data_IF_707643378267
#
_entry.id   IF_707643378267
#
_cell.length_a   1.000
_cell.length_b   1.000
_cell.length_c   1.000
_cell.angle_alpha   90.00
_cell.angle_beta   90.00
_cell.angle_gamma   90.00
#
_symmetry.space_group_name_H-M   'P 1'
#
loop_
_entity.id
_entity.type
_entity.pdbx_description
1 polymer ?
#
# COMPACT_ATOMS: atom_id res chain seq x y z
N UNK A 1 87.47 -62.91 21.69
CA UNK A 1 86.07 -62.58 22.06
C UNK A 1 85.29 -60.88 21.86
N UNK A 2 86.35 -60.22 22.08
CA UNK A 2 85.29 -58.72 21.43
C UNK A 2 84.61 -58.56 20.25
N UNK A 3 84.83 -59.17 18.90
CA UNK A 3 83.96 -59.51 18.04
C UNK A 3 82.64 -59.74 18.23
N UNK A 4 82.42 -61.50 18.47
CA UNK A 4 81.19 -61.61 19.49
C UNK A 4 80.17 -60.93 20.48
N UNK A 5 80.19 -60.42 21.13
CA UNK A 5 80.04 -59.23 22.06
C UNK A 5 79.49 -58.32 21.17
N UNK A 6 80.10 -57.58 20.50
CA UNK A 6 80.07 -56.48 19.30
C UNK A 6 78.33 -56.80 18.49
N UNK A 7 78.23 -58.05 17.83
CA UNK A 7 77.25 -58.74 17.27
C UNK A 7 75.93 -58.72 18.36
N UNK A 8 76.35 -59.73 19.30
CA UNK A 8 75.23 -59.52 20.13
C UNK A 8 74.50 -58.17 20.39
N UNK A 9 75.27 -57.14 21.14
CA UNK A 9 74.89 -55.60 21.22
C UNK A 9 74.32 -55.38 20.30
N UNK A 10 74.63 -55.42 19.10
CA UNK A 10 73.82 -55.15 17.64
C UNK A 10 72.70 -55.52 17.58
N UNK A 11 72.26 -57.03 17.54
CA UNK A 11 71.16 -57.72 17.37
C UNK A 11 70.17 -56.82 18.84
N UNK A 12 70.58 -57.15 20.02
CA UNK A 12 69.95 -56.17 20.93
C UNK A 12 69.70 -54.90 20.66
N UNK A 13 70.29 -54.24 20.03
CA UNK A 13 69.64 -53.09 19.78
C UNK A 13 69.02 -52.67 18.88
N UNK A 14 68.93 -53.92 17.46
CA UNK A 14 68.22 -53.80 16.65
C UNK A 14 66.42 -54.35 16.98
N UNK A 15 66.28 -55.59 18.11
CA UNK A 15 65.54 -55.82 18.72
C UNK A 15 64.28 -54.49 19.51
N UNK A 16 65.33 -53.91 20.42
CA UNK A 16 65.01 -52.34 20.89
C UNK A 16 64.35 -51.68 19.77
N UNK A 17 65.07 -51.17 19.01
CA UNK A 17 64.39 -50.79 17.85
C UNK A 17 63.08 -51.02 16.95
N UNK A 18 63.08 -51.90 16.90
CA UNK A 18 61.71 -52.83 16.34
C UNK A 18 61.04 -52.63 17.26
N UNK A 19 60.81 -52.78 18.38
CA UNK A 19 59.91 -52.71 19.80
C UNK A 19 59.66 -51.62 19.92
N UNK A 20 60.71 -50.34 19.96
CA UNK A 20 59.90 -48.89 19.68
C UNK A 20 59.51 -48.47 18.60
N UNK A 21 59.60 -49.26 17.53
CA UNK A 21 58.55 -48.78 15.97
C UNK A 21 57.30 -49.58 16.26
N UNK A 22 57.25 -50.72 16.82
CA UNK A 22 55.97 -50.99 16.84
C UNK A 22 54.74 -50.04 18.17
N UNK A 23 55.54 -50.06 19.20
CA UNK A 23 55.18 -49.19 19.77
C UNK A 23 54.59 -47.73 19.20
N UNK A 24 55.00 -47.16 18.54
CA UNK A 24 54.68 -45.59 17.96
C UNK A 24 54.16 -46.26 16.57
N UNK A 25 53.80 -47.68 16.34
CA UNK A 25 52.26 -47.48 15.50
C UNK A 25 51.43 -48.10 16.08
N UNK A 26 51.33 -48.60 17.22
CA UNK A 26 50.34 -49.19 18.11
C UNK A 26 49.53 -47.74 18.80
N UNK A 27 50.62 -46.58 18.90
CA UNK A 27 49.75 -45.58 19.07
C UNK A 27 49.44 -44.63 18.10
N UNK A 28 50.04 -44.21 17.08
CA UNK A 28 48.96 -44.13 15.21
C UNK A 28 47.80 -44.84 15.44
N UNK A 29 47.89 -45.74 15.83
CA UNK A 29 46.44 -46.50 15.61
C UNK A 29 45.57 -46.08 16.42
N UNK A 30 45.78 -45.70 17.58
CA UNK A 30 45.55 -44.69 18.81
C UNK A 30 44.86 -43.95 18.43
N UNK A 31 45.60 -42.88 18.11
CA UNK A 31 45.66 -41.38 17.69
C UNK A 31 44.27 -41.88 16.47
N UNK A 32 44.34 -42.32 15.45
CA UNK A 32 43.80 -42.68 14.51
C UNK A 32 42.12 -43.36 15.11
N UNK A 33 42.16 -43.95 16.05
CA UNK A 33 41.12 -44.44 16.67
C UNK A 33 40.33 -43.28 17.30
N UNK A 34 40.80 -42.18 17.96
CA UNK A 34 40.59 -41.03 18.79
C UNK A 34 40.12 -39.74 17.58
N UNK A 35 40.91 -40.14 16.34
CA UNK A 35 40.32 -38.80 15.30
C UNK A 35 39.08 -39.52 14.83
N UNK A 36 38.92 -40.89 14.70
CA UNK A 36 37.59 -40.98 13.94
C UNK A 36 36.75 -40.94 14.93
N UNK A 37 36.66 -41.35 16.44
CA UNK A 37 35.71 -40.87 17.14
C UNK A 37 35.23 -39.42 17.11
N UNK A 38 36.32 -38.63 17.34
CA UNK A 38 35.88 -37.06 17.08
C UNK A 38 35.66 -36.64 15.53
N UNK A 39 35.79 -37.73 14.37
CA UNK A 39 35.04 -37.06 13.53
C UNK A 39 33.85 -37.36 13.33
N UNK A 40 33.04 -38.83 13.77
CA UNK A 40 31.86 -39.28 14.05
C UNK A 40 31.38 -38.13 14.82
N UNK A 41 31.40 -38.05 16.04
CA UNK A 41 30.78 -36.78 16.81
C UNK A 41 30.68 -35.95 16.53
N UNK A 42 31.57 -34.69 15.61
CA UNK A 42 31.24 -33.81 14.80
C UNK A 42 30.14 -33.82 13.60
N UNK A 43 30.10 -34.79 12.97
CA UNK A 43 28.96 -35.73 11.66
C UNK A 43 28.04 -35.79 12.53
N UNK A 44 27.34 -36.33 13.62
CA UNK A 44 26.36 -36.46 14.48
C UNK A 44 25.71 -35.11 14.74
N UNK A 45 26.57 -34.25 15.09
CA UNK A 45 26.02 -32.95 15.85
C UNK A 45 25.86 -31.91 14.67
N UNK A 46 26.68 -31.95 13.92
CA UNK A 46 26.06 -31.41 12.30
C UNK A 46 24.43 -31.71 11.84
N UNK A 47 24.34 -33.06 11.67
CA UNK A 47 23.16 -33.79 11.68
C UNK A 47 21.91 -33.47 12.64
N UNK A 48 22.44 -33.36 13.90
CA UNK A 48 21.15 -33.12 14.98
C UNK A 48 20.83 -31.62 14.56
N UNK A 49 22.04 -30.52 14.33
CA UNK A 49 21.95 -28.92 14.25
C UNK A 49 20.97 -28.98 12.70
N UNK A 50 21.32 -29.55 11.38
CA UNK A 50 20.57 -29.50 10.78
C UNK A 50 19.22 -29.76 10.58
N UNK A 51 18.82 -30.93 11.28
CA UNK A 51 17.27 -31.32 11.77
C UNK A 51 16.74 -30.04 12.46
N UNK A 52 17.29 -29.74 13.68
CA UNK A 52 16.59 -28.28 14.18
C UNK A 52 16.54 -27.66 13.30
N UNK A 53 17.02 -26.92 12.59
CA UNK A 53 17.15 -26.26 11.61
C UNK A 53 15.98 -26.60 10.51
N UNK A 54 15.78 -27.43 10.11
CA UNK A 54 14.68 -27.76 9.36
C UNK A 54 13.62 -27.82 10.09
N UNK A 55 13.47 -28.28 11.51
CA UNK A 55 12.46 -28.20 12.06
C UNK A 55 12.30 -26.42 12.90
N UNK A 56 13.23 -25.68 13.07
CA UNK A 56 12.42 -24.29 12.97
C UNK A 56 12.17 -23.93 11.64
N UNK A 57 12.25 -24.25 10.19
CA UNK A 57 11.80 -23.57 9.33
C UNK A 57 10.26 -24.11 9.28
N UNK A 58 10.39 -25.22 8.88
CA UNK A 58 9.01 -26.22 9.26
C UNK A 58 7.70 -25.29 10.18
N UNK A 59 8.17 -24.90 11.58
CA UNK A 59 7.58 -23.81 12.49
C UNK A 59 7.13 -22.50 12.15
N UNK A 60 8.14 -21.82 11.49
CA UNK A 60 8.22 -20.65 11.01
C UNK A 60 6.94 -20.91 9.90
N UNK A 61 7.13 -21.71 9.05
CA UNK A 61 6.48 -21.63 7.27
C UNK A 61 4.90 -21.80 8.21
N UNK A 62 4.75 -23.01 9.04
CA UNK A 62 3.54 -23.15 9.58
C UNK A 62 2.63 -21.82 10.52
N UNK A 63 3.44 -21.22 10.91
CA UNK A 63 3.11 -19.92 11.62
C UNK A 63 2.62 -18.78 10.55
N UNK A 64 3.18 -18.83 9.94
CA UNK A 64 2.84 -17.86 8.44
C UNK A 64 1.69 -18.55 8.03
N UNK A 65 1.29 -19.68 7.48
CA UNK A 65 0.33 -20.12 6.97
C UNK A 65 -1.10 -19.82 8.10
N UNK A 66 -0.51 -19.98 9.50
CA UNK A 66 -1.87 -19.81 10.13
C UNK A 66 -2.31 -18.17 10.48
N UNK A 67 -1.27 -17.14 10.09
CA UNK A 67 -1.12 -15.75 9.75
C UNK A 67 -2.05 -15.51 8.23
N UNK A 68 -1.76 -16.21 7.27
CA UNK A 68 -2.68 -15.91 6.26
C UNK A 68 -4.02 -16.46 6.37
N UNK A 69 -3.99 -17.40 6.80
CA UNK A 69 -5.36 -18.31 7.09
C UNK A 69 -6.15 -17.27 8.28
N UNK A 70 -6.12 -16.69 9.20
CA UNK A 70 -6.49 -15.48 9.78
C UNK A 70 -6.72 -14.67 8.99
N UNK A 71 -5.64 -14.08 8.16
CA UNK A 71 -6.06 -12.81 7.17
C UNK A 71 -7.29 -12.71 6.30
N UNK A 72 -7.41 -13.91 5.76
CA UNK A 72 -8.42 -14.45 5.12
C UNK A 72 -9.84 -14.32 5.29
N UNK A 73 -9.65 -14.90 6.84
CA UNK A 73 -11.02 -14.98 7.38
C UNK A 73 -11.48 -13.70 7.88
N UNK A 74 -10.72 -12.75 7.84
CA UNK A 74 -11.22 -11.25 8.29
C UNK A 74 -11.45 -10.73 6.81
N UNK A 75 -10.63 -11.05 6.10
CA UNK A 75 -11.15 -10.37 4.53
C UNK A 75 -12.65 -11.00 4.39
N UNK A 76 -12.77 -12.03 3.93
CA UNK A 76 -14.22 -13.09 4.41
C UNK A 76 -14.94 -12.23 4.89
N UNK A 77 -15.11 -12.25 6.28
CA UNK A 77 -16.12 -11.12 7.65
C UNK A 77 -16.18 -9.86 7.06
N UNK A 78 -15.37 -9.24 6.13
CA UNK A 78 -15.57 -7.43 5.85
C UNK A 78 -16.30 -7.70 4.43
N UNK A 79 -15.89 -8.61 3.71
CA UNK A 79 -16.89 -8.78 2.59
C UNK A 79 -18.30 -9.26 2.84
N UNK A 80 -18.65 -10.00 3.90
CA UNK A 80 -19.84 -10.36 3.92
C UNK A 80 -21.02 -8.72 5.00
N UNK A 81 -20.04 -8.21 5.62
CA UNK A 81 -19.95 -7.02 6.22
C UNK A 81 -20.71 -5.75 5.14
N UNK A 82 -19.74 -5.63 3.95
CA UNK A 82 -20.27 -4.72 2.39
C UNK A 82 -21.40 -5.23 2.22
N UNK A 83 -21.40 -6.90 1.89
CA UNK A 83 -22.52 -6.72 1.06
C UNK A 83 -24.16 -6.69 2.13
N UNK A 84 -23.89 -7.16 3.60
CA UNK A 84 -25.13 -6.22 4.34
C UNK A 84 -25.19 -4.97 4.27
N UNK A 85 -24.64 -4.38 4.12
CA UNK A 85 -24.17 -2.67 3.91
C UNK A 85 -24.95 -2.11 2.49
N UNK A 86 -25.03 -3.20 1.73
CA UNK A 86 -25.32 -2.85 0.44
C UNK A 86 -26.87 -3.58 -0.20
N UNK A 87 -26.93 -4.00 1.38
CA UNK A 87 -28.35 -4.65 0.77
C UNK A 87 -29.21 -3.94 1.99
N UNK A 88 -28.59 -3.04 3.00
CA UNK A 88 -29.65 -1.99 3.63
C UNK A 88 -29.76 -0.67 2.89
N UNK A 89 -29.00 -0.64 1.74
CA UNK A 89 -28.48 0.74 0.77
C UNK A 89 -30.02 0.36 0.22
N UNK A 90 -29.91 -0.75 -0.78
CA UNK A 90 -30.86 -1.11 -1.59
C UNK A 90 -32.49 -1.23 -0.91
N UNK A 91 -32.61 -1.58 0.55
CA UNK A 91 -33.97 -0.93 0.98
C UNK A 91 -34.09 0.31 1.48
N UNK A 92 -33.32 0.92 2.13
CA UNK A 92 -33.63 2.42 2.13
C UNK A 92 -34.03 3.24 0.90
N UNK A 93 -33.17 2.83 -0.33
CA UNK A 93 -33.40 3.45 -2.16
C UNK A 93 -34.59 2.83 -2.19
N UNK A 94 -35.07 1.43 -1.88
CA UNK A 94 -36.32 0.86 -2.38
C UNK A 94 -37.53 1.81 -1.09
N UNK A 95 -37.24 1.90 -0.09
CA UNK A 95 -38.46 2.91 0.52
C UNK A 95 -38.38 4.12 0.37
N UNK A 96 -37.22 4.94 -0.22
CA UNK A 96 -37.41 6.36 -0.74
C UNK A 96 -38.00 5.91 -2.39
N UNK A 97 -38.03 5.11 -2.93
CA UNK A 97 -38.81 4.86 -3.83
C UNK A 97 -40.17 4.63 -4.08
N UNK A 98 -40.33 4.06 -2.79
CA UNK A 98 -42.16 3.56 -2.38
C UNK A 98 -42.63 5.30 -2.09
N UNK A 99 -41.91 6.17 -1.46
CA UNK A 99 -42.47 7.11 -0.83
C UNK A 99 -42.50 8.01 -1.57
N UNK A 100 -41.44 7.76 -3.11
CA UNK A 100 -41.91 8.89 -4.47
C UNK A 100 -43.09 8.56 -4.65
N UNK A 101 -43.23 7.04 -5.25
CA UNK A 101 -44.38 6.85 -6.25
C UNK A 101 -45.56 7.47 -5.40
N UNK A 102 -45.65 7.01 -4.17
CA UNK A 102 -46.98 7.57 -3.33
C UNK A 102 -47.44 8.84 -3.45
N UNK A 103 -46.46 10.13 -3.39
CA UNK A 103 -46.29 11.50 -3.90
C UNK A 103 -46.74 11.58 -5.16
N UNK A 104 -46.19 11.03 -5.82
CA UNK A 104 -46.62 11.10 -7.39
C UNK A 104 -47.97 11.16 -7.21
N UNK A 105 -48.60 9.56 -6.81
CA UNK A 105 -49.71 9.23 -7.25
C UNK A 105 -50.82 10.19 -6.56
N UNK A 106 -50.23 10.74 -5.06
CA UNK A 106 -51.38 12.12 -5.16
C UNK A 106 -51.08 13.35 -5.54
N UNK A 107 -50.39 13.80 -6.35
CA UNK A 107 -50.28 14.76 -7.04
C UNK A 107 -51.20 14.26 -8.54
N UNK A 108 -51.11 13.14 -9.00
CA UNK A 108 -52.12 12.90 -9.89
C UNK A 108 -53.54 12.90 -9.80
N UNK A 109 -54.01 12.97 -8.58
CA UNK A 109 -55.31 13.38 -8.31
C UNK A 109 -55.69 14.72 -8.42
N UNK A 110 -56.16 15.20 -10.18
CA UNK A 110 -56.86 15.90 -10.42
C UNK A 110 -57.88 17.00 -9.45
N UNK A 111 -58.30 16.33 -7.99
CA UNK A 111 -58.76 17.17 -7.56
C UNK A 111 -58.63 18.58 -6.49
N UNK A 112 -57.35 18.42 -6.40
CA UNK A 112 -56.55 19.48 -5.65
C UNK A 112 -55.83 20.44 -6.34
N UNK A 113 -55.66 20.21 -7.55
CA UNK A 113 -54.87 21.33 -7.87
C UNK A 113 -55.75 22.79 -9.16
N UNK A 114 -57.26 22.74 -8.31
CA UNK A 114 -57.65 23.47 -9.23
C UNK A 114 -57.76 25.10 -8.79
N UNK A 115 -57.02 24.94 -7.61
CA UNK A 115 -57.14 26.65 -6.59
C UNK A 115 -55.50 27.61 -6.63
N UNK A 116 -53.97 26.72 -7.08
CA UNK A 116 -52.87 27.27 -6.86
C UNK A 116 -52.42 28.09 -8.19
N UNK A 117 -53.31 27.76 -9.74
CA UNK A 117 -52.62 28.26 -10.56
C UNK A 117 -53.46 29.71 -11.35
N UNK A 118 -54.26 30.35 -9.80
CA UNK A 118 -54.76 31.68 -9.53
C UNK A 118 -53.82 32.63 -9.19
N UNK A 119 -53.06 31.87 -8.29
CA UNK A 119 -51.66 33.16 -7.29
C UNK A 119 -51.04 33.33 -7.90
N UNK A 120 -50.50 32.27 -8.73
CA UNK A 120 -49.11 32.89 -9.27
C UNK A 120 -48.39 33.46 -10.70
N UNK A 121 -50.08 33.76 -11.36
CA UNK A 121 -50.14 34.56 -12.26
C UNK A 121 -50.41 36.38 -11.95
N UNK A 122 -50.57 36.25 -10.50
CA UNK A 122 -51.24 37.80 -9.97
C UNK A 122 -49.54 38.50 -9.18
N UNK A 123 -48.38 37.38 -9.09
CA UNK A 123 -47.49 37.45 -8.28
C UNK A 123 -46.21 37.76 -9.68
N UNK A 124 -46.13 37.13 -10.71
CA UNK A 124 -45.45 37.50 -12.03
C UNK A 124 -46.10 38.57 -12.60
N UNK A 125 -47.44 39.28 -12.57
CA UNK A 125 -47.94 40.92 -12.78
C UNK A 125 -47.43 41.46 -11.97
N UNK A 126 -47.14 41.12 -10.64
CA UNK A 126 -46.59 42.24 -9.62
C UNK A 126 -45.17 43.09 -9.81
N UNK A 127 -44.33 41.84 -10.35
CA UNK A 127 -43.08 41.36 -10.44
C UNK A 127 -42.25 42.75 -11.59
N UNK A 128 -43.08 42.48 -12.40
CA UNK A 128 -43.44 43.24 -14.15
C UNK A 128 -43.49 44.58 -13.64
N UNK A 129 -44.45 44.75 -12.85
CA UNK A 129 -45.35 45.93 -12.59
C UNK A 129 -44.05 46.97 -11.95
N UNK A 130 -43.51 46.22 -10.55
CA UNK A 130 -42.32 46.71 -10.42
C UNK A 130 -40.83 46.84 -11.02
N UNK A 131 -40.18 46.50 -12.12
CA UNK A 131 -39.47 46.58 -12.82
C UNK A 131 -39.87 47.90 -13.77
N UNK A 132 -41.16 48.62 -14.06
CA UNK A 132 -41.39 49.46 -14.75
C UNK A 132 -40.86 51.08 -13.60
N UNK A 133 -40.39 51.04 -12.39
CA UNK A 133 -40.38 51.93 -11.79
C UNK A 133 -38.88 52.59 -11.87
N UNK A 134 -38.14 52.72 -12.73
CA UNK A 134 -36.93 53.75 -13.27
C UNK A 134 -36.12 53.69 -12.25
N UNK A 135 -35.35 52.59 -11.90
CA UNK A 135 -34.16 52.36 -11.14
C UNK A 135 -32.76 51.49 -12.08
N UNK A 136 -32.53 52.49 -13.18
CA UNK A 136 -31.64 51.81 -14.11
C UNK A 136 -29.97 51.85 -13.49
N UNK A 137 -29.66 52.14 -12.19
CA UNK A 137 -28.86 51.62 -11.57
C UNK A 137 -29.11 50.29 -10.75
N UNK A 138 -29.87 49.74 -10.33
CA UNK A 138 -30.12 48.86 -9.26
C UNK A 138 -30.57 47.38 -10.64
N UNK A 139 -31.06 47.48 -11.50
CA UNK A 139 -30.86 46.24 -12.79
C UNK A 139 -29.49 46.24 -13.43
N UNK A 140 -29.01 47.32 -13.12
CA UNK A 140 -26.99 46.66 -13.84
C UNK A 140 -26.12 46.17 -12.83
N UNK A 141 -27.26 46.56 -11.12
CA UNK A 141 -26.50 45.90 -10.53
C UNK A 141 -26.73 44.32 -10.11
N UNK A 142 -27.74 44.22 -10.51
CA UNK A 142 -28.51 42.78 -10.45
C UNK A 142 -27.98 41.69 -11.35
N UNK A 143 -27.75 42.41 -12.58
CA UNK A 143 -27.22 41.78 -14.26
C UNK A 143 -25.62 41.68 -13.47
N UNK A 144 -24.90 42.37 -13.25
CA UNK A 144 -23.73 42.19 -12.64
C UNK A 144 -23.15 40.94 -11.59
N UNK A 145 -24.45 41.21 -10.63
CA UNK A 145 -24.15 40.08 -9.65
C UNK A 145 -24.48 38.33 -10.37
N UNK A 146 -25.50 38.59 -11.03
CA UNK A 146 -26.06 37.72 -12.20
C UNK A 146 -24.57 36.86 -13.12
N UNK A 147 -24.21 37.97 -13.50
CA UNK A 147 -22.97 37.05 -14.53
C UNK A 147 -21.65 37.15 -13.31
N UNK A 148 -21.89 37.30 -12.47
CA UNK A 148 -20.57 37.22 -11.16
C UNK A 148 -20.69 35.81 -10.78
N UNK A 149 -21.88 35.16 -10.56
CA UNK A 149 -22.39 34.26 -10.12
C UNK A 149 -22.34 33.11 -11.83
N UNK A 150 -22.23 33.39 -12.40
CA UNK A 150 -22.58 32.77 -13.57
C UNK A 150 -20.56 32.30 -13.54
N UNK A 151 -20.09 32.76 -13.57
CA UNK A 151 -18.33 32.62 -14.07
C UNK A 151 -17.48 31.38 -13.11
N UNK A 152 -18.13 31.61 -11.76
CA UNK A 152 -18.16 30.75 -11.18
C UNK A 152 -18.59 29.37 -11.07
N UNK A 153 -19.63 28.82 -11.56
CA UNK A 153 -20.53 27.73 -11.99
C UNK A 153 -19.92 26.85 -12.75
N UNK A 154 -19.23 27.39 -13.88
CA UNK A 154 -18.41 27.43 -15.03
C UNK A 154 -17.03 26.68 -14.72
N UNK A 155 -16.49 27.19 -13.45
CA UNK A 155 -14.86 26.60 -12.79
C UNK A 155 -15.46 25.46 -11.69
N UNK A 156 -16.54 25.12 -11.53
CA UNK A 156 -17.27 24.62 -10.79
C UNK A 156 -17.66 23.00 -11.72
N UNK A 157 -18.00 23.39 -13.09
CA UNK A 157 -18.38 22.21 -13.91
C UNK A 157 -17.12 21.56 -14.25
N UNK A 158 -16.00 22.85 -14.77
CA UNK A 158 -14.69 22.22 -15.23
C UNK A 158 -14.02 21.22 -14.56
N UNK A 159 -13.74 21.32 -13.21
CA UNK A 159 -13.24 20.48 -11.83
C UNK A 159 -14.18 19.37 -12.49
N UNK A 160 -15.38 19.77 -12.15
CA UNK A 160 -16.44 18.06 -12.29
C UNK A 160 -15.85 17.08 -13.28
N UNK A 161 -15.64 17.95 -14.65
CA UNK A 161 -15.02 17.45 -15.87
C UNK A 161 -13.85 16.63 -15.73
N UNK A 162 -12.92 17.56 -15.18
CA UNK A 162 -11.69 16.73 -15.17
C UNK A 162 -11.84 15.74 -13.81
N UNK A 163 -12.41 15.94 -12.83
CA UNK A 163 -12.68 14.45 -11.89
C UNK A 163 -13.41 12.99 -12.48
N UNK A 164 -14.40 13.68 -13.75
CA UNK A 164 -14.66 12.35 -14.10
C UNK A 164 -14.14 12.48 -15.40
N UNK A 165 -13.13 12.47 -15.81
CA UNK A 165 -12.16 12.35 -17.49
C UNK A 165 -10.85 11.87 -16.55
N UNK A 166 -10.63 12.05 -15.25
CA UNK A 166 -9.18 11.11 -14.25
C UNK A 166 -10.18 9.65 -13.73
N UNK A 167 -11.17 9.71 -13.33
CA UNK A 167 -11.90 8.55 -13.17
C UNK A 167 -11.98 7.41 -14.05
N UNK A 168 -12.52 8.09 -15.66
CA UNK A 168 -12.38 7.25 -16.65
C UNK A 168 -11.09 6.72 -16.86
N UNK A 169 -9.96 7.49 -16.31
CA UNK A 169 -8.65 7.05 -17.65
C UNK A 169 -7.97 5.86 -15.95
N UNK A 170 -8.37 6.37 -15.06
CA UNK A 170 -8.20 5.23 -13.71
C UNK A 170 -8.52 3.86 -14.44
N UNK A 171 -9.98 3.67 -14.50
CA UNK A 171 -10.82 2.89 -15.21
C UNK A 171 -9.98 2.03 -16.43
N UNK A 172 -9.83 3.02 -17.08
CA UNK A 172 -9.09 2.64 -18.54
C UNK A 172 -7.77 2.09 -18.74
N UNK A 173 -6.68 2.43 -17.61
CA UNK A 173 -5.74 1.60 -17.28
C UNK A 173 -5.44 0.37 -16.37
N UNK A 174 -6.89 0.60 -15.57
CA UNK A 174 -7.20 -1.08 -14.52
C UNK A 174 -7.23 -1.86 -15.60
N UNK A 175 -8.11 -2.17 -16.29
CA UNK A 175 -8.25 -3.20 -17.75
C UNK A 175 -7.09 -3.54 -18.69
N UNK A 176 -6.48 -2.30 -18.97
CA UNK A 176 -5.22 -2.78 -19.82
C UNK A 176 -4.38 -2.80 -19.12
N UNK A 177 -3.97 -3.18 -17.79
CA UNK A 177 -3.03 -3.59 -16.87
C UNK A 177 -3.77 -5.66 -16.74
N UNK A 178 -4.86 -5.07 -16.70
CA UNK A 178 -5.58 -6.96 -16.18
C UNK A 178 -5.20 -7.65 -17.58
N UNK A 179 -5.92 -7.21 -18.74
CA UNK A 179 -5.44 -7.48 -20.11
C UNK A 179 -3.78 -8.17 -20.46
N UNK A 180 -3.58 -6.95 -19.90
CA UNK A 180 -2.28 -7.48 -20.48
C UNK A 180 -1.24 -8.35 -18.91
N UNK A 181 -2.13 -8.60 -17.70
CA UNK A 181 -1.88 -9.99 -17.15
C UNK A 181 -2.06 -11.29 -18.05
N UNK A 182 -3.28 -11.28 -18.04
CA UNK A 182 -4.23 -12.23 -19.33
C UNK A 182 -3.27 -12.41 -19.91
N UNK A 183 -2.77 -11.84 -21.09
CA UNK A 183 -1.97 -12.07 -21.93
C UNK A 183 -0.42 -12.37 -21.95
N UNK A 184 0.39 -12.26 -20.84
CA UNK A 184 1.27 -12.58 -20.20
C UNK A 184 0.99 -14.15 -19.92
N UNK A 185 0.25 -14.50 -19.37
CA UNK A 185 -0.19 -15.72 -18.53
C UNK A 185 -0.60 -17.01 -19.74
N UNK A 186 -1.36 -16.47 -20.51
CA UNK A 186 -1.13 -17.00 -21.73
C UNK A 186 -0.17 -17.48 -22.68
N UNK A 187 0.48 -16.31 -22.86
CA UNK A 187 2.04 -16.40 -23.41
C UNK A 187 2.89 -17.46 -22.40
N UNK A 188 2.47 -17.44 -21.55
CA UNK A 188 3.86 -18.32 -20.43
C UNK A 188 2.88 -19.67 -20.49
N UNK A 189 1.59 -19.50 -20.61
CA UNK A 189 1.26 -21.05 -20.61
C UNK A 189 1.18 -22.01 -22.10
N UNK A 190 1.09 -21.23 -23.22
CA UNK A 190 1.79 -21.67 -24.42
C UNK A 190 2.92 -22.19 -24.17
N UNK A 191 3.65 -21.07 -24.16
CA UNK A 191 5.44 -21.67 -24.22
C UNK A 191 5.55 -23.03 -22.75
N UNK A 192 4.88 -23.45 -22.02
CA UNK A 192 4.84 -24.41 -21.28
C UNK A 192 4.54 -25.68 -22.00
N UNK A 193 3.65 -25.51 -22.97
CA UNK A 193 2.87 -26.25 -24.04
C UNK A 193 3.64 -26.81 -24.83
N UNK A 194 4.25 -25.60 -25.84
CA UNK A 194 4.86 -26.08 -26.89
C UNK A 194 6.63 -26.78 -26.53
N UNK A 195 7.21 -26.90 -25.13
CA UNK A 195 8.23 -27.70 -25.23
C UNK A 195 8.26 -29.08 -24.96
N UNK A 196 6.89 -29.96 -24.97
CA UNK A 196 7.03 -30.99 -25.01
C UNK A 196 6.35 -32.00 -26.00
N UNK A 197 6.62 -30.87 -27.48
CA UNK A 197 5.88 -31.29 -28.64
C UNK A 197 7.36 -31.69 -29.51
N UNK A 198 8.12 -30.95 -29.26
CA UNK A 198 9.86 -30.53 -30.24
C UNK A 198 10.17 -32.22 -30.27
N UNK A 199 10.07 -33.24 -28.99
CA UNK A 199 11.23 -34.00 -28.86
C UNK A 199 10.90 -35.83 -29.58
N UNK A 200 9.62 -34.90 -31.01
CA UNK A 200 9.43 -37.02 -31.69
C UNK A 200 9.46 -36.32 -32.87
N UNK A 201 10.24 -36.40 -33.73
CA UNK A 201 10.44 -36.91 -35.53
C UNK A 201 11.49 -36.26 -35.53
N UNK A 202 12.75 -37.12 -35.47
CA UNK A 202 13.99 -37.42 -36.40
C UNK A 202 14.14 -38.83 -36.87
N UNK A 203 14.28 -38.88 -38.09
CA UNK A 203 14.25 -40.59 -38.43
C UNK A 203 12.84 -40.55 -39.55
N UNK A 204 12.73 -40.20 -40.79
CA UNK A 204 12.35 -40.81 -41.77
C UNK A 204 12.75 -39.63 -42.95
N UNK A 205 14.17 -39.60 -43.07
CA UNK A 205 15.02 -40.03 -44.54
C UNK A 205 13.90 -41.12 -45.38
N UNK A 206 12.58 -40.16 -46.63
CA UNK A 206 12.81 -41.57 -48.01
C UNK A 206 11.99 -40.45 -48.58
N UNK A 207 12.26 -39.30 -49.32
CA UNK A 207 12.29 -39.56 -51.00
C UNK A 207 11.04 -38.94 -51.87
N UNK A 208 11.67 -38.05 -52.58
CA UNK A 208 10.96 -37.67 -54.00
C UNK A 208 9.81 -37.36 -53.95
N UNK A 209 9.69 -36.29 -54.66
CA UNK A 209 9.01 -35.83 -56.05
C UNK A 209 9.27 -34.52 -56.55
N UNK A 210 9.57 -34.32 -57.52
CA UNK A 210 9.72 -33.21 -58.51
C UNK A 210 8.06 -32.46 -58.50
N UNK A 211 7.50 -31.34 -57.82
CA UNK A 211 6.54 -30.66 -58.50
C UNK A 211 7.40 -29.04 -58.86
N UNK A 212 7.41 -28.70 -59.96
CA UNK A 212 7.35 -27.65 -61.10
C UNK A 212 6.22 -27.22 -61.23
N UNK A 213 5.78 -26.21 -60.13
CA UNK A 213 4.82 -25.56 -60.39
C UNK A 213 4.47 -24.36 -60.04
N UNK A 214 5.06 -23.81 -60.96
CA UNK A 214 5.41 -21.88 -61.57
C UNK A 214 3.99 -21.22 -61.56
N UNK A 215 3.45 -20.48 -60.66
CA UNK A 215 2.74 -19.62 -60.24
C UNK A 215 3.00 -18.51 -59.84
N UNK A 216 3.40 -17.94 -60.73
CA UNK A 216 3.65 -16.53 -60.71
C UNK A 216 2.07 -14.86 -60.42
N UNK A 217 1.81 -15.97 -59.42
CA UNK A 217 1.25 -14.38 -58.80
C UNK A 217 2.20 -13.51 -57.81
N UNK A 218 2.51 -12.71 -59.00
CA UNK A 218 2.84 -11.09 -58.45
C UNK A 218 2.21 -10.60 -57.80
N UNK A 219 2.75 -9.53 -56.65
CA UNK A 219 1.98 -8.48 -56.23
C UNK A 219 0.84 -8.08 -55.31
N UNK A 220 1.39 -8.30 -54.29
CA UNK A 220 1.18 -7.54 -52.95
C UNK A 220 1.71 -8.02 -51.45
N UNK A 221 3.03 -8.06 -51.54
CA UNK A 221 3.75 -7.82 -50.28
C UNK A 221 3.75 -6.99 -49.80
N UNK A 222 2.58 -6.72 -49.58
CA UNK A 222 2.68 -5.79 -47.85
C UNK A 222 3.65 -5.92 -47.25
N UNK A 223 5.16 -5.74 -46.40
CA UNK A 223 5.68 -5.36 -45.50
C UNK A 223 4.87 -5.11 -44.51
N UNK A 224 4.39 -6.23 -44.17
CA UNK A 224 4.33 -6.21 -42.27
C UNK A 224 5.70 -6.11 -41.55
N UNK A 225 5.65 -4.71 -41.21
CA UNK A 225 6.73 -4.77 -40.23
C UNK A 225 6.48 -5.74 -39.06
N UNK A 226 7.24 -6.43 -39.24
CA UNK A 226 7.30 -7.37 -38.54
C UNK A 226 8.07 -6.87 -37.31
N UNK A 227 6.94 -5.95 -35.60
CA UNK A 227 7.15 -5.69 -35.05
C UNK A 227 7.84 -7.03 -34.05
N UNK A 228 9.47 -6.40 -33.40
CA UNK A 228 9.55 -7.76 -33.22
C UNK A 228 9.20 -7.78 -31.88
N UNK A 229 8.94 -9.04 -31.95
CA UNK A 229 8.19 -9.83 -30.73
C UNK A 229 8.52 -9.05 -29.46
N UNK A 230 8.11 -8.42 -28.09
CA UNK A 230 8.00 -7.86 -27.10
C UNK A 230 8.90 -9.08 -25.95
N UNK A 231 10.08 -8.95 -25.64
CA UNK A 231 10.59 -9.50 -24.70
C UNK A 231 9.55 -10.10 -23.83
N UNK A 232 9.54 -11.26 -23.08
CA UNK A 232 8.68 -11.25 -21.51
C UNK A 232 9.22 -10.65 -20.68
N UNK A 233 10.70 -10.34 -20.82
CA UNK A 233 11.24 -9.13 -19.88
C UNK A 233 10.29 -7.57 -19.88
N UNK A 234 10.97 -7.21 -21.36
CA UNK A 234 10.11 -6.13 -21.49
C UNK A 234 8.57 -5.37 -21.48
N UNK A 235 7.74 -6.79 -21.42
CA UNK A 235 6.51 -6.60 -21.18
C UNK A 235 6.36 -7.21 -19.42
N UNK A 236 6.65 -7.48 -18.70
CA UNK A 236 6.80 -7.33 -17.28
C UNK A 236 7.50 -5.78 -16.62
N UNK A 237 8.17 -5.01 -17.41
CA UNK A 237 9.11 -4.04 -16.81
C UNK A 237 7.94 -3.07 -17.41
N UNK A 238 7.02 -2.97 -18.69
CA UNK A 238 6.36 -1.89 -19.29
C UNK A 238 4.69 -2.04 -18.08
N UNK A 239 4.31 -3.57 -17.36
CA UNK A 239 3.55 -3.64 -16.84
C UNK A 239 4.02 -2.67 -15.00
N UNK A 240 5.10 -3.07 -14.79
CA UNK A 240 5.44 -2.48 -13.51
C UNK A 240 5.68 -0.79 -13.49
N UNK A 241 6.07 -0.25 -14.89
CA UNK A 241 5.69 1.24 -14.84
C UNK A 241 4.35 1.56 -15.00
N UNK A 242 3.32 0.80 -15.89
CA UNK A 242 2.07 1.16 -15.96
C UNK A 242 1.05 1.01 -14.56
N UNK A 243 1.70 0.18 -13.90
CA UNK A 243 1.35 -0.16 -12.46
C UNK A 243 2.01 1.33 -11.24
N UNK A 244 2.86 2.02 -11.85
CA UNK A 244 3.38 2.75 -10.78
C UNK A 244 2.49 4.39 -11.42
N UNK A 245 2.67 4.28 -12.99
CA UNK A 245 1.06 5.70 -13.34
C UNK A 245 -0.36 5.64 -12.62
N UNK A 246 -0.63 3.89 -12.57
CA UNK A 246 -1.76 3.99 -11.82
C UNK A 246 -2.17 4.77 -11.04
N UNK A 247 -0.98 4.46 -9.78
CA UNK A 247 -0.65 4.97 -8.49
C UNK A 247 -0.77 6.20 -8.72
N UNK A 248 0.21 6.87 -9.29
CA UNK A 248 0.34 8.70 -9.40
C UNK A 248 -0.97 8.90 -9.69
N UNK A 249 -1.69 8.30 -10.98
CA UNK A 249 -3.28 8.75 -11.00
C UNK A 249 -4.23 8.48 -9.47
N UNK A 250 -4.45 7.42 -9.23
CA UNK A 250 -5.14 7.17 -8.19
C UNK A 250 -4.56 8.62 -6.70
N UNK A 251 -3.46 9.22 -6.80
CA UNK A 251 -3.00 9.85 -6.18
C UNK A 251 -3.80 11.33 -6.39
N UNK A 252 -3.68 11.81 -7.50
CA UNK A 252 -4.06 12.88 -8.10
C UNK A 252 -5.37 13.03 -8.18
N UNK A 253 -5.96 12.14 -7.80
CA UNK A 253 -8.11 11.81 -7.82
C UNK A 253 -8.09 11.91 -6.65
N UNK A 254 -7.83 11.36 -5.42
CA UNK A 254 -7.90 12.05 -4.02
C UNK A 254 -7.70 13.28 -3.85
N UNK A 255 -6.62 13.91 -4.34
CA UNK A 255 -6.45 15.06 -4.18
C UNK A 255 -7.80 16.25 -4.72
N UNK A 256 -7.80 16.11 -6.26
CA UNK A 256 -8.91 16.64 -6.69
C UNK A 256 -10.33 16.43 -5.97
N UNK A 257 -10.33 15.05 -5.51
CA UNK A 257 -11.68 15.22 -4.84
C UNK A 257 -11.94 15.71 -3.77
N UNK A 258 -10.49 15.94 -2.93
CA UNK A 258 -10.73 16.49 -1.67
C UNK A 258 -10.65 18.13 -2.11
N UNK A 259 -10.30 18.49 -2.77
CA UNK A 259 -10.36 19.98 -3.47
C UNK A 259 -12.23 20.44 -3.67
N UNK A 260 -12.78 19.38 -4.57
CA UNK A 260 -13.71 19.58 -4.79
C UNK A 260 -14.53 19.72 -3.30
N UNK A 261 -14.68 18.79 -2.31
CA UNK A 261 -15.53 18.82 -0.98
C UNK A 261 -14.49 19.83 -0.17
N UNK A 262 -13.47 20.38 -0.30
CA UNK A 262 -13.37 21.63 0.49
C UNK A 262 -14.24 23.12 0.00
N UNK A 263 -13.92 22.82 -1.67
CA UNK A 263 -15.24 24.26 -1.86
C UNK A 263 -16.55 24.24 -1.62
N UNK A 264 -16.76 22.80 -1.63
CA UNK A 264 -18.23 22.58 -1.51
C UNK A 264 -18.75 22.91 0.28
N UNK A 265 -17.38 22.69 1.25
CA UNK A 265 -17.62 23.28 2.57
C UNK A 265 -17.36 24.82 2.43
N UNK A 266 -16.70 25.50 1.53
CA UNK A 266 -16.52 26.60 1.58
C UNK A 266 -17.60 27.67 1.05
N UNK A 267 -18.83 27.11 0.71
CA UNK A 267 -19.92 27.67 -0.46
C UNK A 267 -20.65 27.70 0.67
N UNK A 268 -20.90 26.32 1.64
CA UNK A 268 -21.61 26.01 2.50
C UNK A 268 -21.49 27.30 3.69
N UNK A 269 -19.93 27.61 3.92
CA UNK A 269 -19.89 28.47 5.11
C UNK A 269 -20.35 29.57 5.00
N UNK A 270 -19.87 30.24 3.18
CA UNK A 270 -20.06 31.44 2.39
C UNK A 270 -21.64 31.83 2.98
N UNK A 271 -22.11 31.10 2.30
CA UNK A 271 -24.12 31.05 2.73
C UNK A 271 -24.40 30.91 3.85
N UNK A 272 -23.67 30.44 5.07
CA UNK A 272 -24.24 30.62 6.22
C UNK A 272 -23.44 32.16 6.89
N UNK A 273 -22.57 32.40 6.45
CA UNK A 273 -22.22 33.98 6.62
C UNK A 273 -22.90 35.16 6.31
N UNK A 274 -23.61 34.57 4.85
CA UNK A 274 -24.40 35.30 4.06
C UNK A 274 -25.92 35.74 5.42
N UNK A 275 -26.16 34.15 5.61
CA UNK A 275 -27.37 34.58 6.29
C UNK A 275 -27.51 35.12 7.80
N UNK A 276 -26.39 35.08 8.48
CA UNK A 276 -25.91 35.87 9.35
C UNK A 276 -25.87 37.36 9.41
N UNK A 277 -25.16 37.59 8.08
CA UNK A 277 -25.27 39.13 7.81
C UNK A 277 -26.57 40.20 7.78
N UNK A 278 -27.62 39.29 7.04
CA UNK A 278 -28.85 39.76 7.47
C UNK A 278 -29.76 39.83 8.87
N UNK A 279 -29.36 39.50 9.44
CA UNK A 279 -29.98 39.54 10.71
C UNK A 279 -29.87 40.53 11.68
N UNK A 280 -29.26 41.96 10.92
CA UNK A 280 -28.86 43.13 11.25
C UNK A 280 -27.94 43.28 12.58
N UNK A 281 -27.23 43.85 12.59
CA UNK A 281 -26.02 44.59 13.46
C UNK A 281 -26.94 45.21 13.93
N UNK A 282 -28.31 44.84 14.49
CA UNK A 282 -29.09 46.46 15.57
C UNK A 282 -27.83 46.34 16.21
N UNK A 283 -27.01 47.43 16.63
CA UNK A 283 -25.90 47.74 17.64
C UNK A 283 -27.21 48.16 18.73
N UNK A 284 -27.02 47.24 20.01
CA UNK A 284 -27.79 46.95 20.50
C UNK A 284 -27.34 49.32 21.34
N UNK A 285 -28.61 50.04 20.96
CA UNK A 285 -28.69 50.87 21.06
C UNK A 285 -28.95 51.40 22.74
N UNK A 286 -27.69 51.00 23.63
CA UNK A 286 -27.78 50.99 24.76
C UNK A 286 -26.83 51.36 25.34
N UNK A 287 -26.40 53.02 25.43
CA UNK A 287 -26.23 53.46 26.68
C UNK A 287 -25.37 55.01 25.87
N UNK A 288 -26.22 56.19 26.06
CA UNK A 288 -25.33 57.15 26.46
C UNK A 288 -25.50 57.37 28.00
N UNK A 289 -24.17 56.97 28.80
CA UNK A 289 -24.20 57.39 29.82
C UNK A 289 -22.79 57.71 30.04
N UNK A 290 -22.33 58.53 29.70
CA UNK A 290 -21.21 59.29 30.74
C UNK A 290 -20.41 58.19 31.88
N UNK A 291 -19.11 57.87 31.62
CA UNK A 291 -18.44 58.58 32.63
C UNK A 291 -17.10 58.28 32.27
N UNK A 292 -16.10 58.95 32.30
CA UNK A 292 -14.60 59.38 32.58
C UNK A 292 -13.98 58.26 33.21
N UNK A 293 -12.44 57.89 32.62
CA UNK A 293 -11.61 58.05 34.07
C UNK A 293 -10.68 57.16 32.89
N UNK A 294 -9.53 58.18 32.40
CA UNK A 294 -7.80 58.07 32.85
C UNK A 294 -7.50 56.91 33.35
N UNK A 295 -6.63 55.66 32.50
CA UNK A 295 -5.58 55.61 33.45
C UNK A 295 -3.99 55.43 32.01
N UNK A 296 -2.80 55.88 32.37
CA UNK A 296 -1.80 55.78 31.44
C UNK A 296 -0.28 54.08 31.29
N UNK A 297 0.07 54.78 30.37
CA UNK A 297 1.58 54.15 30.14
C UNK A 297 1.52 52.25 30.43
N UNK A 298 2.22 51.35 29.42
CA UNK A 298 3.20 51.36 29.45
C UNK A 298 3.89 51.02 28.31
N UNK A 299 5.02 51.59 27.87
CA UNK A 299 6.18 51.40 26.32
C UNK A 299 6.43 49.61 27.09
N UNK A 300 6.78 48.83 26.12
CA UNK A 300 7.92 48.02 26.20
C UNK A 300 8.57 47.73 24.80
N UNK A 301 9.75 47.80 24.33
CA UNK A 301 10.31 47.42 23.35
C UNK A 301 11.33 45.84 23.40
N UNK A 302 11.40 45.38 22.14
CA UNK A 302 12.60 44.39 22.49
C UNK A 302 12.57 42.98 21.43
N UNK A 303 12.88 43.10 20.49
CA UNK A 303 14.03 42.70 20.30
C UNK A 303 14.46 41.04 19.86
N UNK A 304 14.85 40.31 18.52
CA UNK A 304 16.12 39.98 18.45
C UNK A 304 16.09 38.13 18.74
N UNK A 305 16.16 37.54 18.12
CA UNK A 305 17.42 36.63 18.03
C UNK A 305 17.84 35.58 16.61
N UNK A 306 18.68 36.34 16.24
CA UNK A 306 19.39 34.70 15.13
C UNK A 306 20.19 33.69 15.83
N UNK A 307 20.25 32.58 15.01
CA UNK A 307 21.48 31.66 15.62
C UNK A 307 22.53 30.84 14.63
N UNK A 308 23.64 31.24 13.76
CA UNK A 308 24.16 30.35 13.06
C UNK A 308 25.20 29.30 14.08
N UNK A 309 25.27 27.73 13.72
CA UNK A 309 26.50 27.40 13.60
C UNK A 309 26.39 26.02 13.15
N UNK A 310 27.52 25.46 12.53
CA UNK A 310 29.56 25.72 12.55
C UNK A 310 29.70 24.10 12.18
N UNK A 311 30.85 23.92 11.17
CA UNK A 311 32.07 23.35 10.50
C UNK A 311 31.98 22.13 11.65
N UNK A 312 32.55 20.91 11.62
CA UNK A 312 33.73 20.02 12.07
C UNK A 312 34.77 19.53 11.02
N UNK A 313 36.10 19.69 10.61
CA UNK A 313 36.80 19.49 10.08
C UNK A 313 37.73 18.22 10.85
N UNK A 314 37.82 17.12 10.79
CA UNK A 314 39.32 16.20 10.77
C UNK A 314 39.68 15.93 10.01
N UNK A 315 40.87 16.28 9.16
CA UNK A 315 41.89 15.57 8.27
C UNK A 315 42.90 14.36 9.26
N UNK A 316 43.95 13.79 9.33
CA UNK A 316 44.94 13.04 9.40
C UNK A 316 44.94 11.77 9.55
N UNK A 317 46.22 10.94 8.81
CA UNK A 317 47.03 10.76 8.30
C UNK A 317 47.58 9.50 7.54
N UNK A 318 48.45 10.07 6.88
CA UNK A 318 50.10 9.43 6.12
C UNK A 318 50.35 8.10 7.11
N UNK A 319 51.06 7.04 6.21
CA UNK A 319 52.04 6.67 5.64
C UNK A 319 53.12 6.16 6.70
N UNK A 320 53.06 4.86 6.46
CA UNK A 320 54.60 4.21 7.13
C UNK A 320 54.72 2.67 5.92
N UNK A 321 55.34 2.46 5.42
CA UNK A 321 56.08 1.66 4.55
C UNK A 321 57.27 0.34 5.60
N UNK A 322 57.50 -0.25 6.12
CA UNK A 322 58.73 -0.85 6.30
C UNK A 322 58.84 -2.59 5.50
N UNK A 323 59.63 -2.72 5.05
CA UNK A 323 60.12 -3.99 4.56
C UNK A 323 61.00 -4.52 5.49
N UNK A 324 61.27 -5.60 5.83
CA UNK A 324 62.16 -6.06 6.75
C UNK A 324 62.15 -7.56 6.61
N UNK A 325 63.16 -8.04 5.25
CA UNK A 325 63.62 -9.48 5.07
C UNK A 325 63.94 -10.11 6.31
N UNK A 326 63.92 -11.10 7.06
CA UNK A 326 64.30 -12.14 7.80
C UNK A 326 63.65 -12.87 8.60
N UNK A 327 64.07 -14.50 8.27
CA UNK A 327 63.84 -15.52 9.08
C UNK A 327 62.26 -16.28 8.56
N UNK A 328 62.75 -16.98 7.67
CA UNK A 328 62.06 -18.11 7.79
C UNK A 328 61.77 -18.96 8.80
N UNK A 329 60.57 -19.29 9.27
CA UNK A 329 60.13 -20.79 9.98
C UNK A 329 59.06 -20.38 10.93
N UNK A 330 58.39 -18.93 11.40
CA UNK A 330 57.84 -18.80 11.70
C UNK A 330 56.36 -17.96 11.56
N UNK A 331 56.38 -18.05 9.90
CA UNK A 331 54.76 -17.22 9.35
C UNK A 331 53.73 -18.01 9.30
N UNK A 332 54.10 -19.25 9.27
CA UNK A 332 52.81 -20.53 9.07
C UNK A 332 51.90 -19.81 10.25
N UNK A 333 52.81 -20.13 11.58
CA UNK A 333 51.55 -19.77 12.42
C UNK A 333 50.63 -18.63 12.86
N UNK A 334 51.68 -17.54 12.34
CA UNK A 334 51.32 -16.18 12.39
C UNK A 334 50.11 -16.11 11.23
N UNK A 335 50.42 -16.86 9.75
CA UNK A 335 48.83 -16.71 9.11
C UNK A 335 48.15 -17.50 9.61
N UNK A 336 48.12 -18.89 10.05
CA UNK A 336 47.06 -19.78 10.98
C UNK A 336 46.19 -18.48 11.53
N UNK A 337 46.85 -18.30 12.93
CA UNK A 337 45.94 -17.30 13.59
C UNK A 337 45.66 -16.09 12.82
N UNK A 338 46.17 -15.74 11.98
CA UNK A 338 45.58 -13.97 11.62
C UNK A 338 44.06 -15.14 10.18
N UNK A 339 44.21 -16.27 10.18
CA UNK A 339 42.88 -17.01 9.42
C UNK A 339 42.06 -17.55 10.39
N UNK A 340 42.54 -17.96 11.31
CA UNK A 340 41.41 -17.99 12.94
C UNK A 340 40.86 -16.98 13.34
N UNK A 341 41.83 -16.32 12.89
CA UNK A 341 41.17 -14.36 13.65
C UNK A 341 40.05 -13.80 12.91
N UNK A 342 40.59 -14.10 11.99
CA UNK A 342 39.47 -13.62 10.32
C UNK A 342 38.18 -14.34 10.41
N UNK A 343 38.01 -15.88 10.79
CA UNK A 343 36.71 -16.34 10.70
C UNK A 343 35.96 -16.24 11.74
N UNK A 344 36.51 -15.86 12.85
CA UNK A 344 35.80 -15.19 13.99
C UNK A 344 35.62 -14.00 14.04
N UNK A 345 35.93 -13.13 13.04
CA UNK A 345 35.17 -11.78 12.89
C UNK A 345 34.14 -11.87 11.79
N UNK A 346 34.06 -12.79 10.88
CA UNK A 346 33.52 -13.18 10.12
C UNK A 346 32.26 -14.12 10.83
N UNK A 347 32.22 -14.85 11.74
CA UNK A 347 31.15 -15.37 12.57
C UNK A 347 30.71 -14.05 13.24
N UNK A 348 31.21 -12.98 13.60
CA UNK A 348 30.79 -12.10 14.56
C UNK A 348 29.86 -11.30 13.62
N UNK A 349 30.14 -10.85 12.03
CA UNK A 349 29.17 -10.21 11.27
C UNK A 349 28.18 -10.50 10.80
N UNK A 350 27.95 -11.75 10.67
CA UNK A 350 27.27 -12.40 10.38
C UNK A 350 25.77 -12.93 11.39
N UNK A 351 26.09 -13.31 12.73
CA UNK A 351 25.40 -12.83 13.67
C UNK A 351 25.16 -11.23 13.74
N UNK A 352 26.13 -10.07 13.26
CA UNK A 352 24.66 -8.68 13.29
C UNK A 352 23.75 -8.80 12.20
N UNK A 353 24.54 -9.32 11.30
CA UNK A 353 23.31 -9.14 10.02
C UNK A 353 22.08 -9.93 10.29
N UNK A 354 22.01 -11.06 11.44
CA UNK A 354 20.62 -11.74 11.77
C UNK A 354 20.27 -10.92 12.91
N UNK A 355 20.85 -10.26 14.10
CA UNK A 355 20.04 -9.42 14.58
C UNK A 355 19.26 -8.33 14.23
N UNK A 356 19.87 -7.45 12.83
CA UNK A 356 19.15 -6.54 11.89
C UNK A 356 18.12 -6.92 11.30
N UNK A 357 18.19 -8.11 10.36
CA UNK A 357 17.33 -8.64 10.04
C UNK A 357 15.87 -8.84 11.48
N UNK A 358 16.08 -9.31 12.38
CA UNK A 358 15.37 -9.76 13.33
C UNK A 358 14.61 -8.27 14.03
N UNK A 359 15.36 -7.31 14.29
CA UNK A 359 15.10 -5.70 14.31
C UNK A 359 14.45 -5.03 13.82
N UNK A 360 14.56 -5.34 12.56
CA UNK A 360 13.49 -4.97 11.20
C UNK A 360 12.56 -6.05 11.56
N UNK A 361 12.26 -7.33 11.24
CA UNK A 361 11.05 -7.63 11.40
C UNK A 361 10.14 -7.64 12.38
N UNK A 362 10.49 -7.44 13.65
CA UNK A 362 9.97 -6.77 14.97
C UNK A 362 9.35 -5.66 14.36
N UNK A 363 9.97 -4.76 13.93
CA UNK A 363 9.66 -3.23 13.97
C UNK A 363 8.58 -3.37 12.84
N UNK A 364 8.10 -4.09 12.16
CA UNK A 364 7.45 -4.19 10.95
C UNK A 364 5.98 -4.78 11.67
N UNK A 365 6.38 -5.97 12.37
CA UNK A 365 5.35 -6.65 12.88
C UNK A 365 4.75 -5.93 13.87
N UNK A 366 5.43 -4.99 14.87
CA UNK A 366 4.70 -3.63 15.66
C UNK A 366 3.78 -2.90 14.96
N UNK A 367 3.98 -2.48 13.66
CA UNK A 367 3.58 -1.34 12.82
C UNK A 367 2.28 -2.47 12.35
N UNK A 368 2.50 -3.51 11.69
CA UNK A 368 0.93 -4.28 11.10
C UNK A 368 0.40 -4.24 11.93
N UNK A 369 0.45 -4.43 13.52
CA UNK A 369 -0.13 -4.96 14.77
C UNK A 369 -1.21 -3.41 15.25
N UNK A 370 -0.45 -2.17 14.91
CA UNK A 370 -0.97 -1.21 15.31
C UNK A 370 -1.62 -0.72 14.00
N UNK A 371 -1.63 -1.26 12.98
CA UNK A 371 -2.58 -0.90 11.78
C UNK A 371 -3.70 -2.08 11.97
N UNK A 372 -3.73 -2.89 12.63
CA UNK A 372 -5.00 -4.18 12.97
C UNK A 372 -5.61 -3.07 13.81
N UNK A 373 -5.34 -2.50 15.18
CA UNK A 373 -5.74 -2.24 16.19
C UNK A 373 -5.92 -0.72 15.52
N UNK A 374 -5.70 0.11 14.94
CA UNK A 374 -6.58 1.54 14.20
C UNK A 374 -7.66 0.61 13.43
N UNK A 375 -7.70 -0.70 12.60
CA UNK A 375 -8.92 -1.24 11.81
C UNK A 375 -9.91 -1.57 12.91
N UNK A 376 -10.00 -1.92 13.44
CA UNK A 376 -10.30 -2.31 14.31
C UNK A 376 -11.17 -1.76 15.50
N UNK A 377 -10.69 -0.06 15.99
CA UNK A 377 -11.48 0.98 16.19
C UNK A 377 -12.68 1.77 15.60
N UNK A 378 -11.82 1.95 13.68
CA UNK A 378 -12.53 2.13 13.10
C UNK A 378 -14.15 1.55 13.08
N UNK A 379 -13.99 0.12 13.26
CA UNK A 379 -14.93 -0.88 12.73
C UNK A 379 -15.86 -0.88 14.07
N UNK A 380 -15.56 -0.72 15.30
CA UNK A 380 -16.75 -0.11 16.25
C UNK A 380 -17.04 1.07 16.51
N UNK A 381 -16.39 2.11 15.93
CA UNK A 381 -17.02 3.09 16.15
C UNK A 381 -18.16 3.43 14.42
N UNK A 382 -18.23 2.39 13.50
CA UNK A 382 -19.06 2.44 12.81
C UNK A 382 -20.24 1.26 12.84
N UNK A 383 -19.84 0.59 13.88
CA UNK A 383 -20.88 -0.48 14.88
C UNK A 383 -21.65 0.69 15.67
N UNK A 384 -21.31 1.46 16.29
CA UNK A 384 -21.92 2.49 17.02
C UNK A 384 -22.70 3.46 16.65
N UNK A 385 -22.19 3.46 15.28
CA UNK A 385 -23.20 4.41 14.03
C UNK A 385 -24.04 4.06 14.02
N UNK A 386 -23.89 2.58 13.62
CA UNK A 386 -25.34 1.82 13.05
C UNK A 386 -26.41 1.71 14.06
N UNK A 387 -25.88 1.75 15.23
CA UNK A 387 -27.19 1.30 16.84
C UNK A 387 -27.18 2.38 16.81
N UNK A 388 -26.94 3.55 16.81
CA UNK A 388 -27.18 4.95 16.84
C UNK A 388 -28.50 5.23 15.86
N UNK A 389 -27.91 4.74 14.76
CA UNK A 389 -28.84 5.26 14.01
C UNK A 389 -30.35 4.39 14.01
N UNK A 390 -30.70 2.91 13.97
CA UNK A 390 -31.70 1.70 14.52
C UNK A 390 -32.10 2.13 15.47
N UNK A 391 -31.26 3.32 16.74
CA UNK A 391 -32.41 3.43 17.79
C UNK A 391 -33.07 4.87 17.47
N UNK A 392 -32.69 5.87 16.50
CA UNK A 392 -33.25 7.26 16.06
C UNK A 392 -34.47 6.71 14.92
N UNK A 393 -34.37 5.66 14.25
CA UNK A 393 -35.66 4.66 13.28
C UNK A 393 -36.39 4.14 14.55
N UNK A 394 -35.83 3.66 15.49
CA UNK A 394 -37.29 3.27 16.24
C UNK A 394 -37.45 4.28 17.38
N UNK A 395 -36.43 5.45 17.85
CA UNK A 395 -37.49 6.64 18.54
C UNK A 395 -38.22 7.23 17.47
N UNK A 396 -38.28 7.34 16.29
CA UNK A 396 -39.21 7.57 15.05
C UNK A 396 -40.27 7.16 14.54
N UNK A 397 -40.06 6.08 14.58
CA UNK A 397 -40.97 4.70 14.85
C UNK A 397 -42.22 5.11 15.92
N UNK A 398 -41.39 5.48 16.75
CA UNK A 398 -42.41 5.34 18.19
C UNK A 398 -43.12 6.37 18.34
N UNK A 399 -42.65 7.28 17.86
CA UNK A 399 -43.07 9.16 18.00
C UNK A 399 -43.89 8.92 17.06
N UNK A 400 -43.94 8.55 16.07
CA UNK A 400 -45.14 8.16 14.94
C UNK A 400 -46.29 7.65 15.31
N UNK A 401 -46.34 6.11 15.71
CA UNK A 401 -47.07 5.47 16.31
C UNK A 401 -47.95 6.18 17.50
N UNK A 402 -47.40 7.15 18.12
CA UNK A 402 -47.72 7.76 19.82
C UNK A 402 -48.51 8.92 18.66
N UNK A 403 -48.41 9.69 17.33
CA UNK A 403 -48.95 10.43 17.29
C UNK A 403 -50.59 10.22 16.24
N UNK A 404 -50.37 8.97 15.86
CA UNK A 404 -51.80 8.41 15.31
C UNK A 404 -52.68 7.63 16.35
N UNK A 405 -51.93 7.26 17.40
CA UNK A 405 -53.11 6.91 18.32
C UNK A 405 -53.57 7.95 19.32
N UNK A 406 -52.70 9.37 19.34
CA UNK A 406 -53.36 10.65 19.64
C UNK A 406 -54.55 11.14 18.69
N UNK A 407 -53.91 11.18 17.15
CA UNK A 407 -55.26 11.71 16.75
C UNK A 407 -56.48 10.79 16.84
N UNK A 408 -56.36 9.46 17.19
CA UNK A 408 -57.38 8.71 16.97
C UNK A 408 -58.44 9.20 18.06
N UNK A 409 -57.40 9.19 19.07
CA UNK A 409 -58.24 9.42 20.10
C UNK A 409 -59.33 10.65 20.34
N UNK A 410 -58.71 11.72 19.44
CA UNK A 410 -59.20 12.85 19.60
C UNK A 410 -60.80 13.13 17.72
N UNK A 411 -60.84 12.08 18.13
CA UNK A 411 -62.12 11.42 16.58
C UNK A 411 -63.04 10.82 17.26
N UNK A 412 -62.79 10.63 18.94
CA UNK A 412 -63.96 10.06 19.38
C UNK A 412 -64.57 10.96 20.26
#
# INVERSE_FOLDING_TARGET
MSSKMKHVAAAQNRERERKREKEREEERERERGILYQILMLSIMSLIVIYRHHQQQHYLQHEQQQQQAYHLLQILLQQQQQQQQQQQQQEKEFFKDYEQLRTELQQLSNPAAAGTVFRETEAAVAAATAAAAGGGETAAAAAAAAAAAASVENNQELQLLMDLRSAHSRVQGLHKLIQSAKEGIAAAAAATKQGVYNTTTHNNNEDEDEDNDNDNDNDRDKKQYTTVPPLTLGAAIEEIHLLEEELDLLKYQRIELEALVKLKARLKHEEAAVAVRGDRGLTCPAACSSSSSSTNTNTKRDSSSSSSKSKSNNIAKGSSSSSNSSSSSSNDLLGVYLQLVLLEKVYEGLDRRGEVIKMQTTQTQRKHLQQQQQQQQQQQQQQQQQQQQQQQQQQEEEEEEGRDQDNAREKKK
#
